data_IF_634305505745
#
_entry.id   IF_634305505745
#
_cell.length_a   1.000
_cell.length_b   1.000
_cell.length_c   1.000
_cell.angle_alpha   90.00
_cell.angle_beta   90.00
_cell.angle_gamma   90.00
#
_symmetry.space_group_name_H-M   'P 1'
#
loop_
_entity.id
_entity.type
_entity.pdbx_description
1 polymer ?
#
# COMPACT_ATOMS: atom_id res chain seq x y z
N UNK A 1 -18.19 -0.15 -43.48
CA UNK A 1 -18.70 -1.25 -42.40
C UNK A 1 -17.73 -2.55 -42.90
N UNK A 2 -17.15 -2.32 -44.15
CA UNK A 2 -16.19 -3.40 -44.44
C UNK A 2 -14.67 -3.26 -44.15
N UNK A 3 -14.23 -2.47 -43.83
CA UNK A 3 -12.88 -1.87 -43.36
C UNK A 3 -12.67 -2.66 -41.79
N UNK A 4 -13.80 -2.49 -40.86
CA UNK A 4 -13.53 -2.73 -39.48
C UNK A 4 -13.18 -4.22 -39.40
N UNK A 5 -13.90 -5.00 -40.74
CA UNK A 5 -13.84 -6.56 -40.61
C UNK A 5 -12.66 -6.97 -41.27
N UNK A 6 -11.83 -6.24 -41.47
CA UNK A 6 -10.56 -6.75 -41.77
C UNK A 6 -9.48 -6.36 -41.54
N UNK A 7 -9.60 -5.39 -40.08
CA UNK A 7 -8.53 -5.28 -38.92
C UNK A 7 -8.70 -6.37 -38.17
N UNK A 8 -9.78 -6.99 -37.70
CA UNK A 8 -10.19 -8.31 -37.00
C UNK A 8 -9.63 -9.51 -37.43
N UNK A 9 -9.85 -9.65 -38.39
CA UNK A 9 -9.05 -10.89 -39.51
C UNK A 9 -7.49 -10.53 -39.12
N UNK A 10 -7.19 -9.45 -39.46
CA UNK A 10 -5.75 -8.95 -39.30
C UNK A 10 -5.19 -9.74 -37.87
N UNK A 11 -5.93 -9.63 -36.56
CA UNK A 11 -5.18 -9.94 -35.53
C UNK A 11 -5.80 -11.19 -35.00
N UNK A 12 -6.26 -11.72 -35.56
CA UNK A 12 -6.76 -13.32 -35.65
C UNK A 12 -5.42 -14.23 -35.98
N UNK A 13 -4.94 -14.13 -37.43
CA UNK A 13 -3.91 -14.19 -37.63
C UNK A 13 -2.10 -14.04 -37.31
N UNK A 14 -2.01 -13.28 -36.29
CA UNK A 14 -1.05 -12.85 -35.69
C UNK A 14 -1.13 -13.34 -34.00
N UNK A 15 -1.96 -13.77 -33.65
CA UNK A 15 -2.38 -14.71 -32.25
C UNK A 15 -1.51 -16.05 -32.46
N UNK A 16 -1.55 -16.35 -33.86
CA UNK A 16 -1.66 -18.09 -34.43
C UNK A 16 0.02 -18.82 -34.60
N UNK A 17 0.57 -18.00 -34.22
CA UNK A 17 2.48 -18.30 -34.00
C UNK A 17 3.02 -18.05 -32.72
N UNK A 18 2.34 -18.96 -31.68
CA UNK A 18 3.05 -19.43 -30.68
C UNK A 18 3.06 -21.14 -30.84
N UNK A 19 4.30 -21.51 -31.84
CA UNK A 19 4.78 -22.60 -31.92
C UNK A 19 6.51 -22.73 -31.77
N UNK A 20 7.01 -22.67 -30.60
CA UNK A 20 7.73 -23.15 -30.02
C UNK A 20 7.76 -24.13 -29.21
N UNK A 21 8.25 -25.46 -29.97
CA UNK A 21 9.05 -26.80 -29.56
C UNK A 21 10.63 -26.68 -28.93
N UNK A 22 10.26 -26.48 -27.62
CA UNK A 22 11.21 -26.69 -27.04
C UNK A 22 12.20 -27.51 -26.98
N UNK A 23 13.18 -26.80 -27.49
CA UNK A 23 14.51 -27.43 -27.35
C UNK A 23 15.14 -27.41 -25.57
N UNK A 24 15.43 -28.50 -25.42
CA UNK A 24 15.56 -28.40 -24.01
C UNK A 24 17.17 -27.71 -23.47
N UNK A 25 17.96 -27.33 -24.70
CA UNK A 25 19.42 -26.87 -24.30
C UNK A 25 19.73 -25.64 -24.49
N UNK A 26 18.51 -24.79 -24.40
CA UNK A 26 18.96 -22.72 -24.76
C UNK A 26 19.12 -22.30 -23.65
N UNK A 27 19.80 -22.47 -22.49
CA UNK A 27 20.46 -21.70 -21.54
C UNK A 27 20.40 -20.53 -22.39
N UNK A 28 19.56 -19.38 -22.40
CA UNK A 28 20.36 -18.06 -22.13
C UNK A 28 19.17 -17.43 -21.00
N UNK A 29 20.48 -17.04 -20.44
CA UNK A 29 19.67 -15.42 -18.97
C UNK A 29 19.65 -14.33 -19.97
N UNK A 30 18.42 -14.10 -20.56
CA UNK A 30 17.69 -13.36 -20.65
C UNK A 30 17.18 -11.99 -19.88
N UNK A 31 17.81 -11.23 -20.00
CA UNK A 31 17.52 -9.77 -18.40
C UNK A 31 15.93 -9.80 -18.46
N UNK A 32 15.15 -11.31 -17.59
CA UNK A 32 14.18 -10.71 -17.36
C UNK A 32 14.10 -10.03 -16.00
N UNK A 33 14.12 -8.80 -16.20
CA UNK A 33 13.78 -7.71 -15.24
C UNK A 33 12.19 -7.93 -15.01
N UNK A 34 11.65 -8.58 -14.67
CA UNK A 34 10.11 -9.18 -14.01
C UNK A 34 10.70 -8.24 -12.43
N UNK A 35 10.15 -7.17 -12.59
CA UNK A 35 9.33 -6.81 -10.92
C UNK A 35 8.30 -8.20 -10.68
N UNK A 36 9.04 -9.21 -10.39
CA UNK A 36 7.71 -9.87 -9.89
C UNK A 36 6.69 -8.99 -8.74
N UNK A 37 5.27 -9.72 -9.12
CA UNK A 37 4.55 -9.00 -8.67
C UNK A 37 4.67 -8.85 -6.60
N UNK A 38 5.21 -10.13 -6.28
CA UNK A 38 5.73 -9.92 -5.02
C UNK A 38 6.41 -8.97 -4.60
N UNK A 39 7.39 -8.48 -5.04
CA UNK A 39 9.00 -7.63 -5.13
C UNK A 39 8.00 -5.84 -4.95
N UNK A 40 7.12 -6.39 -5.39
CA UNK A 40 6.23 -5.31 -5.49
C UNK A 40 5.33 -4.68 -4.12
N UNK A 41 4.48 -5.67 -4.08
CA UNK A 41 3.71 -6.04 -2.74
C UNK A 41 4.77 -5.83 -1.72
N UNK A 42 5.94 -6.55 -1.59
CA UNK A 42 6.64 -6.32 -0.36
C UNK A 42 7.15 -4.83 0.26
N UNK A 43 7.80 -4.42 -1.37
CA UNK A 43 8.02 -2.77 -1.18
C UNK A 43 6.87 -1.85 -0.95
N UNK A 44 5.95 -2.17 -1.25
CA UNK A 44 4.85 -1.72 -0.37
C UNK A 44 4.63 -1.51 0.75
N UNK A 45 4.23 -2.28 1.44
CA UNK A 45 4.22 -3.13 2.56
C UNK A 45 5.25 -2.34 3.54
N UNK A 46 6.55 -2.70 3.13
CA UNK A 46 7.28 -1.96 3.68
C UNK A 46 7.64 -0.43 3.50
N UNK A 47 6.68 0.26 2.81
CA UNK A 47 6.84 1.31 2.77
C UNK A 47 5.60 1.88 3.68
N UNK A 48 4.40 1.30 3.46
CA UNK A 48 3.59 1.96 4.67
C UNK A 48 3.75 1.15 5.93
N UNK A 49 4.66 0.40 6.40
CA UNK A 49 5.07 -0.29 8.08
C UNK A 49 5.76 1.00 8.57
N UNK A 50 6.75 1.76 7.37
CA UNK A 50 7.90 2.64 8.02
C UNK A 50 6.40 4.02 8.23
N UNK A 51 5.86 4.02 7.23
CA UNK A 51 4.94 5.68 7.43
C UNK A 51 3.96 5.24 8.84
N UNK A 52 3.79 3.42 9.36
CA UNK A 52 3.10 3.20 10.42
C UNK A 52 4.06 3.99 11.51
N UNK A 53 5.09 3.11 11.55
CA UNK A 53 6.47 3.42 12.24
C UNK A 53 6.45 5.26 12.83
N UNK A 54 6.09 6.13 11.27
CA UNK A 54 6.58 7.31 11.76
C UNK A 54 5.25 8.65 12.22
N UNK A 55 4.45 7.61 12.05
CA UNK A 55 3.28 8.39 13.15
C UNK A 55 3.35 7.88 13.96
N UNK A 56 3.31 6.50 14.77
CA UNK A 56 3.69 6.03 16.48
C UNK A 56 4.76 6.77 16.77
N UNK A 57 5.66 7.60 16.08
CA UNK A 57 6.78 8.04 16.65
C UNK A 57 6.58 9.93 16.80
N UNK A 58 5.62 10.41 15.85
CA UNK A 58 4.60 11.23 15.63
C UNK A 58 3.97 11.71 16.46
N UNK A 59 3.49 10.88 17.28
CA UNK A 59 1.92 10.54 18.31
C UNK A 59 2.94 10.69 19.68
N UNK A 60 4.20 9.76 19.70
CA UNK A 60 4.66 9.80 21.04
C UNK A 60 5.52 11.23 21.49
N UNK A 61 6.19 12.06 20.58
CA UNK A 61 6.23 13.30 20.45
C UNK A 61 5.18 14.50 20.76
N UNK A 62 4.15 14.38 20.33
CA UNK A 62 2.89 15.24 20.61
C UNK A 62 2.26 15.07 22.45
N UNK A 63 2.62 13.71 22.76
CA UNK A 63 1.81 13.06 23.67
C UNK A 63 3.34 13.70 24.68
N UNK A 64 4.77 13.31 24.47
CA UNK A 64 5.51 13.83 25.34
C UNK A 64 5.72 15.67 25.42
N UNK A 65 5.00 16.46 24.32
CA UNK A 65 4.93 18.09 24.67
C UNK A 65 3.85 18.50 25.34
N UNK A 66 2.40 17.23 25.74
CA UNK A 66 1.26 17.73 26.45
C UNK A 66 2.06 18.58 27.99
N UNK A 67 1.57 19.07 28.30
CA UNK A 67 1.65 20.31 29.49
C UNK A 67 1.36 18.63 30.99
N UNK A 68 1.99 18.62 31.90
CA UNK A 68 1.43 17.64 32.93
C UNK A 68 0.82 18.33 34.03
N UNK A 69 0.13 19.69 33.95
CA UNK A 69 -1.09 20.45 33.98
C UNK A 69 -1.49 20.97 33.07
N UNK A 70 -3.17 20.18 32.78
CA UNK A 70 -4.02 20.20 31.98
C UNK A 70 -5.26 20.33 32.77
N UNK A 71 -6.29 21.20 32.02
CA UNK A 71 -7.53 21.07 32.07
C UNK A 71 -7.82 19.72 32.19
N UNK A 72 -9.14 19.37 33.04
CA UNK A 72 -9.32 18.13 32.92
C UNK A 72 -10.17 17.68 31.91
N UNK A 73 -10.94 18.37 30.86
CA UNK A 73 -12.13 18.71 29.67
C UNK A 73 -10.62 18.06 28.73
N UNK A 74 -9.58 19.02 28.81
CA UNK A 74 -8.55 19.17 27.76
C UNK A 74 -7.76 17.68 27.61
N UNK A 75 -7.44 17.38 28.95
CA UNK A 75 -6.85 16.02 29.07
C UNK A 75 -7.68 14.96 28.42
N UNK A 76 -8.94 15.13 29.00
CA UNK A 76 -9.85 14.00 28.35
C UNK A 76 -10.21 13.69 26.74
N UNK A 77 -9.99 15.25 26.21
CA UNK A 77 -10.06 15.21 24.82
C UNK A 77 -8.67 14.35 24.45
N UNK A 78 -7.79 14.47 24.76
CA UNK A 78 -6.38 14.39 24.09
C UNK A 78 -6.40 12.70 24.32
N UNK A 79 -6.81 12.13 25.93
CA UNK A 79 -6.88 10.94 26.04
C UNK A 79 -7.74 10.25 24.88
N UNK A 80 -8.67 10.77 24.25
CA UNK A 80 -9.80 10.14 23.68
C UNK A 80 -9.06 10.05 22.45
N UNK A 81 -8.53 11.06 21.72
CA UNK A 81 -7.83 11.15 20.45
C UNK A 81 -6.82 10.11 20.62
N UNK A 82 -5.99 10.46 21.48
CA UNK A 82 -4.52 8.94 21.13
C UNK A 82 -5.05 8.09 21.20
N UNK A 83 -6.34 7.60 21.94
CA UNK A 83 -6.66 5.99 22.10
C UNK A 83 -7.27 5.40 21.12
N UNK A 84 -7.75 6.78 20.54
CA UNK A 84 -8.63 6.69 18.75
C UNK A 84 -7.74 6.40 17.71
N UNK A 85 -6.37 7.02 18.01
CA UNK A 85 -5.18 7.13 16.79
C UNK A 85 -4.60 5.36 17.24
N UNK A 86 -4.05 5.26 18.49
CA UNK A 86 -3.38 3.71 18.60
C UNK A 86 -4.07 2.60 18.02
N UNK A 87 -5.62 3.05 18.23
CA UNK A 87 -6.24 2.04 17.59
C UNK A 87 -6.50 1.65 16.00
N UNK A 88 -6.23 3.28 15.77
CA UNK A 88 -6.14 3.04 13.97
C UNK A 88 -5.30 2.54 13.45
N UNK A 89 -3.97 3.41 14.39
CA UNK A 89 -2.63 2.05 13.90
C UNK A 89 -2.94 0.75 13.61
N UNK A 90 -3.23 0.55 14.79
CA UNK A 90 -3.08 -1.24 14.29
C UNK A 90 -3.78 -1.68 13.91
N UNK A 91 -5.50 -1.22 13.29
CA UNK A 91 -5.96 -1.67 12.32
C UNK A 91 -5.14 -1.55 10.93
N UNK A 92 -4.66 -0.13 10.98
CA UNK A 92 -3.47 -0.30 9.49
C UNK A 92 -2.69 -1.11 9.43
N UNK A 93 -1.73 -1.73 10.76
CA UNK A 93 -0.57 -2.62 10.53
C UNK A 93 -1.45 -4.17 9.88
N UNK A 94 -2.84 -4.16 10.57
CA UNK A 94 -3.59 -5.85 9.71
C UNK A 94 -3.78 -5.57 8.74
N UNK A 95 -4.13 -4.41 8.23
CA UNK A 95 -4.40 -4.26 7.09
C UNK A 95 -3.50 -3.78 5.70
N UNK A 96 -2.04 -3.99 6.29
CA UNK A 96 -0.83 -3.72 6.04
C UNK A 96 -0.44 -5.35 5.94
N UNK A 97 -0.64 -6.11 6.70
CA UNK A 97 -0.17 -7.63 6.41
C UNK A 97 -1.42 -8.53 5.55
N UNK A 98 -2.37 -8.21 5.47
CA UNK A 98 -3.40 -8.33 4.18
C UNK A 98 -3.15 -8.24 2.92
N UNK A 99 -2.16 -7.21 3.11
CA UNK A 99 -1.49 -6.59 1.33
C UNK A 99 -1.40 -7.50 0.27
N UNK A 100 -2.15 -7.57 -0.50
CA UNK A 100 -2.47 -9.12 -1.48
C UNK A 100 -2.43 -7.99 -2.69
N UNK A 101 -1.81 -9.02 -3.58
CA UNK A 101 -2.23 -8.63 -5.24
C UNK A 101 -3.48 -7.56 -6.05
N UNK A 102 -4.73 -8.33 -4.95
CA UNK A 102 -6.01 -7.67 -5.39
C UNK A 102 -6.36 -6.77 -4.30
N UNK A 103 -5.93 -7.00 -3.53
CA UNK A 103 -6.43 -5.22 -2.74
C UNK A 103 -5.57 -4.13 -2.45
N UNK A 104 -6.54 -3.05 -3.14
CA UNK A 104 -5.99 -1.68 -3.06
C UNK A 104 -5.59 -0.86 -1.85
N UNK A 105 -4.33 -0.65 -2.06
CA UNK A 105 -3.25 0.11 -1.17
C UNK A 105 -4.47 1.52 -0.31
N UNK A 106 -5.29 2.26 -1.77
CA UNK A 106 -5.28 3.43 -1.70
C UNK A 106 -6.42 4.16 -0.26
N UNK A 107 -6.81 3.00 0.35
CA UNK A 107 -7.82 3.34 1.38
C UNK A 107 -7.06 2.78 2.87
N UNK A 108 -5.49 2.03 2.82
CA UNK A 108 -4.33 2.33 3.89
C UNK A 108 -3.62 4.01 3.63
N UNK A 109 -3.63 4.45 2.64
CA UNK A 109 -3.22 6.03 2.28
C UNK A 109 -4.01 6.69 2.72
N UNK A 110 -5.06 6.94 2.45
CA UNK A 110 -6.24 7.84 2.94
C UNK A 110 -6.30 7.60 4.81
N UNK A 111 -6.57 6.23 5.13
CA UNK A 111 -6.60 6.06 7.16
C UNK A 111 -5.19 6.80 7.21
N UNK A 112 -4.10 6.23 7.17
CA UNK A 112 -2.88 7.22 7.28
C UNK A 112 -3.07 8.77 7.40
N UNK A 113 -3.34 9.41 6.56
CA UNK A 113 -3.73 10.99 6.14
C UNK A 113 -4.49 10.95 7.08
N UNK A 114 -5.62 10.31 7.50
CA UNK A 114 -6.40 10.50 8.53
C UNK A 114 -5.61 10.35 9.79
N UNK A 115 -5.01 9.59 9.96
CA UNK A 115 -5.10 9.54 11.43
C UNK A 115 -3.59 10.65 11.52
N UNK A 116 -2.80 10.99 10.61
CA UNK A 116 -1.93 11.99 10.99
C UNK A 116 -2.56 13.50 10.83
N UNK A 117 -3.73 13.83 11.05
CA UNK A 117 -4.46 14.89 10.74
C UNK A 117 -5.22 14.56 12.53
N UNK A 118 -5.32 13.91 12.71
CA UNK A 118 -5.91 13.57 14.38
C UNK A 118 -4.74 13.47 15.04
N UNK A 119 -3.36 13.02 14.74
CA UNK A 119 -1.98 13.35 15.76
C UNK A 119 -2.05 15.26 15.64
N UNK A 120 -1.93 15.94 14.56
CA UNK A 120 -1.87 17.21 14.89
C UNK A 120 -3.11 17.83 15.21
N UNK A 121 -4.23 16.93 15.59
CA UNK A 121 -5.55 18.14 16.61
C UNK A 121 -5.01 18.03 17.64
N UNK A 122 -4.10 16.75 18.57
CA UNK A 122 -3.25 17.36 19.56
C UNK A 122 -2.28 18.19 19.70
#
# INVERSE_FOLDING_TARGET
MKLLKIAIICSIIFSGTQGFAKNPHDSDSSFVNQNSPGKIVAAESAHLNREVVRLEKKLDNVLSNVPDIIDHDEGRIIAIISNQVERDLEEVKKDIEEITYQRSTSGIYLKLEEIEKDIDMI
#
